data_IF_417683923145
#
_entry.id   IF_417683923145
#
_cell.length_a   1.000
_cell.length_b   1.000
_cell.length_c   1.000
_cell.angle_alpha   90.00
_cell.angle_beta   90.00
_cell.angle_gamma   90.00
#
_symmetry.space_group_name_H-M   'P 1'
#
loop_
_entity.id
_entity.type
_entity.pdbx_description
1 polymer ?
#
# COMPACT_ATOMS: atom_id res chain seq x y z
N UNK A 1 -12.65 30.12 3.32
CA UNK A 1 -12.65 28.67 2.56
C UNK A 1 -14.09 27.64 3.21
N UNK A 2 -14.44 26.53 2.97
CA UNK A 2 -15.54 25.40 3.42
C UNK A 2 -14.95 24.54 4.20
N UNK A 3 -15.77 23.72 5.03
CA UNK A 3 -15.23 22.39 5.21
C UNK A 3 -16.06 21.45 4.39
N UNK A 4 -15.94 19.76 4.70
CA UNK A 4 -16.74 18.95 3.82
C UNK A 4 -18.21 19.23 4.07
N UNK A 5 -18.67 19.33 5.58
CA UNK A 5 -19.78 19.62 5.79
C UNK A 5 -20.79 20.95 5.07
N UNK A 6 -20.21 22.07 4.24
CA UNK A 6 -19.91 23.39 3.66
C UNK A 6 -20.22 24.43 4.44
N UNK A 7 -19.48 24.06 6.28
CA UNK A 7 -19.32 25.34 6.62
C UNK A 7 -18.42 26.29 6.81
N UNK A 8 -18.45 27.41 6.59
CA UNK A 8 -17.09 28.36 6.81
C UNK A 8 -16.66 28.00 7.81
N UNK A 9 -14.88 27.88 7.13
CA UNK A 9 -13.95 27.60 8.01
C UNK A 9 -13.32 28.67 8.00
N UNK A 10 -12.53 29.71 9.25
CA UNK A 10 -11.84 30.62 9.31
C UNK A 10 -10.75 30.17 9.85
N UNK A 11 -9.47 31.32 9.17
CA UNK A 11 -8.05 31.09 9.73
C UNK A 11 -7.83 31.82 10.98
N UNK A 12 -6.71 31.50 11.39
CA UNK A 12 -6.68 32.49 12.83
C UNK A 12 -5.49 33.13 12.70
N UNK A 13 -5.12 34.33 12.74
CA UNK A 13 -3.98 34.72 13.04
C UNK A 13 -3.72 35.21 14.59
N UNK A 14 -2.27 34.71 14.93
CA UNK A 14 -1.62 34.74 16.07
C UNK A 14 -0.08 34.95 15.99
N UNK A 15 0.27 35.81 16.90
CA UNK A 15 1.84 36.80 16.30
C UNK A 15 2.29 36.55 15.04
N UNK A 16 1.59 37.56 14.35
CA UNK A 16 1.42 37.80 13.12
C UNK A 16 1.75 36.75 12.03
N UNK A 17 1.63 34.98 12.53
CA UNK A 17 1.50 33.60 11.85
C UNK A 17 -0.49 33.86 11.59
N UNK A 18 -0.30 33.55 10.25
CA UNK A 18 -1.93 32.77 9.96
C UNK A 18 -1.72 31.31 9.76
N UNK A 19 -2.39 31.23 11.07
CA UNK A 19 -2.83 29.40 10.92
C UNK A 19 -4.19 28.63 10.41
N UNK A 20 -3.99 27.74 9.39
CA UNK A 20 -5.49 27.62 8.51
C UNK A 20 -5.69 26.07 9.13
N UNK A 21 -7.08 25.77 8.75
CA UNK A 21 -7.51 24.25 9.18
C UNK A 21 -6.57 23.23 8.36
N UNK A 22 -6.36 22.55 8.93
CA UNK A 22 -5.60 21.58 7.71
C UNK A 22 -6.39 20.87 7.31
N UNK A 23 -7.87 20.14 7.83
CA UNK A 23 -8.56 19.50 7.28
C UNK A 23 -9.41 19.97 5.78
N UNK A 24 -9.54 21.37 6.20
CA UNK A 24 -10.24 21.99 5.22
C UNK A 24 -9.32 22.29 3.87
N UNK A 25 -7.94 22.73 4.48
CA UNK A 25 -6.87 22.70 3.34
C UNK A 25 -6.63 21.79 2.63
N UNK A 26 -6.53 20.41 3.20
CA UNK A 26 -6.64 19.24 2.53
C UNK A 26 -7.88 18.64 2.00
N UNK A 27 -9.10 19.22 2.09
CA UNK A 27 -10.23 18.72 1.21
C UNK A 27 -10.18 19.46 0.16
N UNK A 28 -10.09 20.96 0.19
CA UNK A 28 -9.72 21.45 -1.04
C UNK A 28 -8.58 20.91 -2.29
N UNK A 29 -7.69 20.82 -1.49
CA UNK A 29 -6.63 20.12 -2.33
C UNK A 29 -6.77 18.28 -2.98
N UNK A 30 -7.57 17.70 -2.58
CA UNK A 30 -7.96 16.56 -2.69
C UNK A 30 -7.19 15.43 -1.56
N UNK A 31 -6.36 15.77 -0.97
CA UNK A 31 -5.11 15.55 0.09
C UNK A 31 -5.79 14.52 1.26
N UNK A 32 -5.63 13.54 1.45
CA UNK A 32 -5.91 12.68 2.68
C UNK A 32 -5.36 13.57 3.83
N UNK A 33 -5.90 13.72 4.83
CA UNK A 33 -5.50 14.27 6.02
C UNK A 33 -6.23 13.02 7.19
N UNK A 34 -5.42 12.90 7.94
CA UNK A 34 -5.11 11.96 9.65
C UNK A 34 -4.97 12.71 10.74
N UNK A 35 -4.96 12.44 11.82
CA UNK A 35 -4.39 12.39 13.12
C UNK A 35 -4.21 11.58 14.26
N UNK A 36 -2.86 11.32 14.37
CA UNK A 36 -2.38 9.96 15.41
C UNK A 36 -2.22 11.06 16.55
N UNK A 37 -3.21 10.98 17.17
CA UNK A 37 -3.27 11.37 18.54
C UNK A 37 -2.01 10.80 19.68
N UNK A 38 -1.37 9.68 19.18
CA UNK A 38 -0.77 9.05 20.35
C UNK A 38 0.77 9.90 20.66
N UNK A 39 0.97 10.05 19.03
CA UNK A 39 2.05 11.32 18.29
C UNK A 39 2.36 12.82 18.27
N UNK A 40 0.72 13.27 18.66
CA UNK A 40 0.51 14.28 18.29
C UNK A 40 0.60 14.81 16.58
N UNK A 41 0.65 13.61 15.97
CA UNK A 41 1.09 14.00 13.89
C UNK A 41 0.08 14.40 13.44
N UNK A 42 0.32 15.21 12.15
CA UNK A 42 -1.11 15.59 11.25
C UNK A 42 -0.43 14.49 10.59
N UNK A 43 -0.53 13.50 9.67
CA UNK A 43 -0.51 12.81 8.14
C UNK A 43 -1.09 13.28 7.49
N UNK A 44 -0.18 13.65 6.08
CA UNK A 44 -1.17 14.50 5.04
C UNK A 44 -0.57 13.21 3.96
N UNK A 45 -1.06 12.75 3.02
CA UNK A 45 -1.13 11.85 1.90
C UNK A 45 -2.22 11.64 1.18
N UNK A 46 -1.98 10.65 -0.02
CA UNK A 46 -2.91 10.08 -0.73
C UNK A 46 -4.04 9.61 -0.01
N UNK A 47 -5.55 10.09 -0.69
CA UNK A 47 -6.56 8.94 0.30
C UNK A 47 -6.88 7.88 -0.23
N UNK A 48 -6.22 6.39 0.36
CA UNK A 48 -6.94 5.26 -0.20
C UNK A 48 -8.08 5.30 0.22
N UNK A 49 -9.01 5.36 -1.58
CA UNK A 49 -10.42 5.02 -1.06
C UNK A 49 -10.70 3.35 -0.90
N UNK A 50 -10.22 2.82 0.67
CA UNK A 50 -10.66 1.53 0.68
C UNK A 50 -9.97 1.55 2.45
N UNK A 51 -10.35 0.43 2.78
CA UNK A 51 -9.50 -0.62 3.69
C UNK A 51 -8.31 -1.43 3.44
N UNK A 52 -7.00 -0.57 4.30
CA UNK A 52 -5.70 -0.81 4.12
C UNK A 52 -5.66 -2.38 4.17
N UNK A 53 -4.54 -3.12 3.98
CA UNK A 53 -4.16 -4.46 4.28
C UNK A 53 -3.38 -4.66 5.16
N UNK A 54 -2.84 -3.14 6.07
CA UNK A 54 -1.58 -3.17 7.27
C UNK A 54 -2.23 -3.81 8.12
N UNK A 55 -3.85 -3.36 7.84
CA UNK A 55 -4.24 -4.36 9.28
C UNK A 55 -4.74 -5.99 9.29
N UNK A 56 -3.83 -6.30 8.81
CA UNK A 56 -4.10 -7.97 8.47
C UNK A 56 -2.98 -9.02 9.33
N UNK A 57 -3.09 -9.77 9.37
CA UNK A 57 -2.04 -10.75 10.33
C UNK A 57 -1.40 -11.65 9.00
N UNK A 58 -0.23 -11.03 9.25
CA UNK A 58 0.88 -12.01 7.68
C UNK A 58 1.42 -12.76 8.44
N UNK A 59 1.07 -14.11 7.97
CA UNK A 59 2.35 -15.25 7.94
C UNK A 59 3.61 -15.31 6.83
N UNK A 60 3.68 -14.20 6.33
CA UNK A 60 4.98 -14.19 5.37
C UNK A 60 6.38 -14.17 5.80
N UNK A 61 6.32 -14.71 6.87
CA UNK A 61 7.36 -15.48 7.54
C UNK A 61 8.51 -14.01 7.45
N UNK A 62 9.45 -14.58 7.01
CA UNK A 62 11.08 -13.29 7.20
C UNK A 62 10.37 -12.32 6.06
N UNK A 63 9.86 -12.08 5.63
CA UNK A 63 9.07 -10.78 4.23
C UNK A 63 8.81 -9.60 5.46
N UNK A 64 7.88 -9.64 6.03
CA UNK A 64 7.02 -8.41 6.67
C UNK A 64 8.73 -7.43 7.40
N UNK A 65 8.28 -6.37 7.12
CA UNK A 65 9.55 -5.34 7.64
C UNK A 65 9.10 -4.07 7.79
N UNK A 66 9.61 -3.54 9.04
CA UNK A 66 9.62 -1.45 9.21
C UNK A 66 11.06 -1.37 9.05
N UNK A 67 12.24 -2.21 8.90
CA UNK A 67 13.66 -1.68 8.67
C UNK A 67 13.74 -0.57 7.36
N UNK A 68 13.62 1.07 7.93
CA UNK A 68 13.83 1.79 7.14
C UNK A 68 14.34 1.95 5.66
N UNK A 69 15.76 0.68 5.93
CA UNK A 69 16.02 0.55 4.71
C UNK A 69 15.65 0.04 3.38
N UNK A 70 14.62 -1.08 4.09
CA UNK A 70 13.67 -1.97 3.34
C UNK A 70 12.23 -1.02 2.59
N UNK A 71 11.56 -0.01 3.69
CA UNK A 71 11.01 0.53 3.30
C UNK A 71 10.61 1.53 2.55
N UNK A 72 12.05 2.06 2.54
CA UNK A 72 12.25 3.42 1.34
C UNK A 72 12.46 2.87 -0.03
N UNK A 73 11.40 3.59 -0.76
CA UNK A 73 11.36 2.99 -2.17
C UNK A 73 11.23 4.46 -3.18
N UNK A 74 12.42 4.22 -3.75
CA UNK A 74 12.34 6.39 -4.54
C UNK A 74 12.20 7.40 -3.87
N UNK A 75 12.74 7.35 -2.83
CA UNK A 75 12.51 8.54 -1.22
C UNK A 75 11.52 8.42 -0.63
N UNK A 76 10.59 7.33 -0.91
CA UNK A 76 9.69 7.54 0.07
C UNK A 76 9.65 6.05 0.97
N UNK A 77 9.54 6.53 2.58
CA UNK A 77 9.19 5.39 3.67
C UNK A 77 7.92 4.98 3.94
N UNK A 78 7.54 3.97 3.23
CA UNK A 78 6.22 3.63 3.30
C UNK A 78 6.12 2.40 5.02
N UNK A 79 7.13 3.12 5.36
CA UNK A 79 6.81 2.68 7.02
C UNK A 79 7.26 0.96 7.48
N UNK A 80 6.13 -0.13 6.56
CA UNK A 80 5.67 -1.72 6.55
C UNK A 80 5.73 -1.66 5.07
N UNK A 81 6.29 -3.03 5.20
CA UNK A 81 5.98 -3.08 3.38
C UNK A 81 6.37 -4.85 3.68
N UNK A 82 6.12 -6.04 2.58
CA UNK A 82 6.50 -7.03 2.46
C UNK A 82 8.15 -7.04 1.61
N UNK A 83 9.15 -7.87 1.51
CA UNK A 83 10.44 -7.05 1.19
C UNK A 83 10.85 -8.00 0.87
N UNK A 84 11.58 -8.38 -0.03
CA UNK A 84 12.29 -9.93 -0.89
C UNK A 84 13.07 -9.10 -1.81
N UNK A 85 14.55 -9.56 -1.74
CA UNK A 85 15.90 -9.44 -2.69
C UNK A 85 16.43 -10.46 -2.06
N UNK A 86 17.04 -10.52 -3.44
CA UNK A 86 18.24 -11.80 -3.92
C UNK A 86 19.15 -11.37 -3.75
N UNK A 87 20.32 -12.20 -3.19
CA UNK A 87 21.65 -11.97 -2.98
C UNK A 87 22.62 -11.86 -4.49
N UNK A 88 22.10 -12.74 -5.31
CA UNK A 88 22.73 -13.20 -6.68
C UNK A 88 22.23 -12.84 -8.33
N UNK A 89 22.12 -13.00 -8.89
CA UNK A 89 21.26 -12.71 -10.32
C UNK A 89 20.96 -14.19 -10.76
N UNK A 90 21.05 -15.25 -9.99
CA UNK A 90 20.66 -16.72 -10.40
C UNK A 90 19.62 -17.57 -9.70
N UNK A 91 19.40 -16.60 -7.93
CA UNK A 91 18.77 -16.71 -7.11
C UNK A 91 17.28 -15.93 -7.34
N UNK A 92 16.10 -17.14 -7.13
CA UNK A 92 14.75 -16.22 -7.47
C UNK A 92 14.35 -15.75 -5.90
N UNK A 93 14.24 -14.28 -6.17
CA UNK A 93 13.16 -13.46 -5.06
C UNK A 93 11.85 -13.92 -4.87
N UNK A 94 11.50 -14.75 -5.18
CA UNK A 94 10.02 -15.41 -4.86
C UNK A 94 9.83 -14.62 -3.45
N UNK A 95 8.51 -14.73 -3.03
CA UNK A 95 7.80 -14.75 -2.18
C UNK A 95 6.34 -15.07 -2.28
N UNK A 96 5.64 -15.13 -1.33
CA UNK A 96 4.09 -15.45 -1.12
C UNK A 96 3.71 -14.89 0.27
N UNK A 97 2.56 -14.70 0.01
CA UNK A 97 1.28 -14.16 1.78
C UNK A 97 0.25 -14.67 1.01
N UNK A 98 -0.65 -14.46 2.66
CA UNK A 98 -1.96 -14.93 2.56
C UNK A 98 -2.62 -13.51 2.81
N UNK A 99 -3.90 -12.92 2.19
CA UNK A 99 -4.76 -12.22 2.84
C UNK A 99 -6.31 -12.38 2.42
N UNK A 100 -7.27 -12.22 4.05
CA UNK A 100 -8.39 -12.51 4.27
C UNK A 100 -9.60 -11.30 4.02
N UNK A 101 -10.08 -11.36 2.67
CA UNK A 101 -10.75 -10.32 2.13
C UNK A 101 -12.23 -10.54 3.06
N UNK A 102 -12.43 -11.60 3.41
CA UNK A 102 -13.44 -12.50 4.33
C UNK A 102 -14.85 -12.03 3.16
N UNK A 103 -14.98 -12.16 1.98
CA UNK A 103 -16.25 -11.68 1.29
C UNK A 103 -16.76 -10.40 1.48
N UNK A 104 -16.19 -9.41 1.67
CA UNK A 104 -16.59 -7.97 2.49
C UNK A 104 -16.45 -7.02 1.02
N UNK A 105 -15.04 -7.47 0.37
CA UNK A 105 -14.70 -6.47 -0.70
C UNK A 105 -14.69 -7.06 -1.86
N UNK A 106 -14.84 -5.92 -3.17
CA UNK A 106 -15.04 -6.58 -4.41
C UNK A 106 -13.93 -6.80 -4.94
N UNK A 107 -12.46 -5.54 -4.95
CA UNK A 107 -11.45 -5.09 -5.34
C UNK A 107 -10.09 -5.55 -4.36
N UNK A 108 -9.23 -5.91 -5.09
CA UNK A 108 -7.94 -5.51 -4.13
C UNK A 108 -6.93 -4.64 -5.02
N UNK A 109 -6.51 -3.71 -4.66
CA UNK A 109 -5.69 -3.16 -5.03
C UNK A 109 -4.26 -3.02 -4.28
N UNK A 110 -3.55 -4.15 -5.33
CA UNK A 110 -2.02 -4.07 -4.67
C UNK A 110 -0.56 -3.43 -5.61
N UNK A 111 0.17 -2.31 -4.46
CA UNK A 111 1.08 -2.00 -5.21
C UNK A 111 2.33 -2.80 -4.88
N UNK A 112 2.48 -2.74 -5.66
CA UNK A 112 4.15 -3.74 -6.11
C UNK A 112 5.40 -2.96 -6.73
N UNK A 113 6.48 -2.77 -5.92
CA UNK A 113 7.54 -2.44 -7.12
C UNK A 113 8.48 -3.41 -7.36
N UNK A 114 8.61 -4.52 -8.37
CA UNK A 114 9.97 -4.87 -8.75
C UNK A 114 11.50 -4.36 -8.62
N UNK A 115 12.35 -5.09 -7.84
CA UNK A 115 13.44 -4.51 -7.57
C UNK A 115 14.75 -5.37 -8.01
N UNK A 116 15.41 -4.58 -8.89
CA UNK A 116 16.95 -4.98 -9.80
C UNK A 116 16.20 -5.78 -10.83
N UNK A 117 15.43 -6.64 -11.03
CA UNK A 117 14.64 -7.46 -12.33
C UNK A 117 13.13 -7.25 -12.24
N UNK A 118 12.77 -7.70 -13.54
CA UNK A 118 11.32 -7.53 -13.48
C UNK A 118 10.34 -8.57 -12.42
N UNK A 119 9.49 -8.14 -11.92
CA UNK A 119 8.72 -9.49 -11.11
C UNK A 119 7.17 -9.72 -11.78
N UNK A 120 6.99 -11.07 -11.74
CA UNK A 120 5.74 -11.65 -11.82
C UNK A 120 5.07 -11.81 -10.50
N UNK A 121 3.30 -11.64 -10.67
CA UNK A 121 2.57 -11.24 -9.65
C UNK A 121 2.05 -12.09 -10.16
N UNK A 122 1.55 -13.19 -8.80
CA UNK A 122 -0.05 -13.87 -9.35
C UNK A 122 -0.77 -13.94 -7.89
N UNK A 123 -1.91 -13.55 -8.05
CA UNK A 123 -3.10 -14.17 -7.13
C UNK A 123 -4.03 -14.69 -7.37
N UNK A 124 -4.40 -15.47 -6.85
CA UNK A 124 -5.12 -16.61 -7.22
C UNK A 124 -6.12 -16.84 -5.66
N UNK A 125 -7.63 -17.55 -5.99
CA UNK A 125 -8.27 -17.82 -4.70
C UNK A 125 -7.71 -18.69 -3.68
N UNK A 126 -7.42 -18.74 -2.54
CA UNK A 126 -6.92 -19.71 -1.53
C UNK A 126 -7.06 -20.91 -1.99
N UNK A 127 -8.32 -21.32 -1.45
CA UNK A 127 -9.14 -22.69 -1.04
C UNK A 127 -8.93 -23.83 -2.81
N UNK A 128 -9.39 -22.93 -4.28
CA UNK A 128 -9.26 -23.60 -5.18
C UNK A 128 -8.05 -23.45 -6.12
N UNK A 129 -7.19 -22.40 -5.58
CA UNK A 129 -5.82 -22.28 -6.56
C UNK A 129 -6.34 -21.51 -7.93
N UNK A 130 -7.79 -21.31 -8.18
CA UNK A 130 -7.99 -20.43 -9.56
C UNK A 130 -7.37 -19.08 -9.34
N UNK A 131 -6.42 -19.10 -10.56
CA UNK A 131 -5.90 -17.34 -10.94
C UNK A 131 -6.92 -16.47 -11.40
N UNK A 132 -6.72 -15.36 -10.68
CA UNK A 132 -7.66 -14.38 -10.56
C UNK A 132 -6.75 -13.32 -11.41
N UNK A 133 -5.67 -12.78 -11.07
CA UNK A 133 -5.02 -11.76 -12.18
C UNK A 133 -3.36 -12.56 -12.34
N UNK A 134 -2.58 -12.11 -12.87
CA UNK A 134 -1.44 -12.25 -13.20
C UNK A 134 -0.91 -11.24 -14.04
N UNK A 135 0.34 -10.45 -13.61
CA UNK A 135 1.08 -9.32 -13.91
C UNK A 135 2.15 -9.17 -13.92
N UNK A 136 2.63 -8.78 -15.24
CA UNK A 136 4.59 -8.94 -15.19
C UNK A 136 4.53 -7.14 -14.38
N UNK A 137 5.92 -7.09 -13.30
CA UNK A 137 5.93 -5.32 -12.84
C UNK A 137 7.31 -5.29 -13.38
N UNK A 138 7.26 -4.22 -14.36
CA UNK A 138 8.76 -4.02 -14.90
C UNK A 138 9.63 -2.62 -13.47
N UNK A 139 10.93 -3.33 -13.16
CA UNK A 139 11.85 -2.66 -12.62
C UNK A 139 11.56 -1.10 -12.76
N UNK A 140 11.81 -0.79 -13.96
CA UNK A 140 11.95 0.52 -14.89
C UNK A 140 10.69 0.95 -13.97
N UNK A 141 9.41 0.62 -14.27
CA UNK A 141 8.22 1.30 -13.85
C UNK A 141 7.90 1.91 -12.52
N UNK A 142 9.01 1.53 -11.65
CA UNK A 142 8.48 2.18 -10.30
C UNK A 142 7.25 1.13 -9.32
N UNK A 143 6.97 1.66 -8.89
CA UNK A 143 5.54 1.08 -7.71
C UNK A 143 4.32 1.17 -8.59
N UNK A 144 3.95 -0.14 -8.95
CA UNK A 144 2.69 -0.46 -9.95
C UNK A 144 1.46 -0.61 -9.25
N UNK A 145 0.77 -0.46 -9.36
CA UNK A 145 -0.61 -0.76 -8.48
C UNK A 145 -1.81 -2.14 -9.62
N UNK A 146 -1.54 -3.12 -8.49
CA UNK A 146 -2.59 -4.40 -9.43
C UNK A 146 -3.95 -4.16 -9.20
N UNK A 147 -4.79 -4.23 -9.73
CA UNK A 147 -6.13 -4.04 -9.35
C UNK A 147 -6.40 -5.71 -10.25
N UNK A 148 -7.32 -6.58 -8.58
CA UNK A 148 -7.66 -7.75 -8.75
C UNK A 148 -9.43 -7.90 -8.61
N UNK A 149 -10.34 -8.43 -9.35
CA UNK A 149 -11.72 -8.81 -9.05
C UNK A 149 -11.00 -10.06 -7.57
N UNK A 150 -11.90 -9.80 -6.09
CA UNK A 150 -12.16 -10.49 -5.44
C UNK A 150 -12.93 -11.00 -5.05
N UNK A 151 -14.55 -10.18 -5.79
CA UNK A 151 -15.59 -10.59 -5.03
C UNK A 151 -16.26 -11.82 -4.90
N UNK A 152 -16.95 -11.91 -3.60
CA UNK A 152 -17.49 -13.44 -2.93
C UNK A 152 -16.45 -14.13 -2.48
N UNK A 153 -14.30 -13.82 -2.18
CA UNK A 153 -13.41 -14.51 -2.21
C UNK A 153 -13.37 -14.51 -0.67
N UNK A 154 -12.89 -15.65 0.15
CA UNK A 154 -12.76 -15.44 1.30
C UNK A 154 -11.09 -15.27 1.97
N UNK A 155 -10.09 -15.85 0.77
CA UNK A 155 -8.87 -15.89 1.34
C UNK A 155 -8.28 -15.86 -0.47
N UNK A 156 -7.31 -15.11 -0.22
CA UNK A 156 -6.30 -14.77 -1.65
C UNK A 156 -5.09 -15.17 -1.36
N UNK A 157 -4.34 -15.97 -2.18
CA UNK A 157 -2.87 -16.29 -1.99
C UNK A 157 -2.42 -15.75 -3.21
N UNK A 158 -1.47 -15.12 -2.73
CA UNK A 158 -0.31 -13.56 -3.74
C UNK A 158 0.88 -14.68 -3.80
N UNK A 159 1.41 -15.25 -4.95
CA UNK A 159 2.93 -15.07 -5.00
C UNK A 159 3.34 -14.21 -5.95
N UNK A 160 4.90 -13.55 -5.55
CA UNK A 160 5.79 -12.81 -6.11
C UNK A 160 7.20 -13.27 -6.84
N UNK A 161 7.36 -13.60 -7.63
CA UNK A 161 8.55 -14.32 -8.30
C UNK A 161 9.40 -13.28 -9.30
N UNK A 162 10.64 -12.97 -9.02
CA UNK A 162 11.56 -12.14 -9.48
C UNK A 162 13.07 -12.95 -9.39
N UNK A 163 13.49 -13.32 -10.42
CA UNK A 163 14.81 -13.87 -10.77
C UNK A 163 15.92 -12.92 -10.93
N UNK A 164 16.62 -12.82 -10.05
CA UNK A 164 17.93 -12.13 -9.89
C UNK A 164 17.49 -10.77 -9.59
N UNK A 165 16.61 -10.79 -8.72
CA UNK A 165 16.01 -9.12 -8.06
C UNK A 165 15.09 -9.52 -7.35
N UNK A 166 14.33 -8.97 -6.85
CA UNK A 166 13.22 -8.81 -5.44
C UNK A 166 11.89 -8.27 -5.83
N UNK A 167 11.31 -7.71 -4.65
CA UNK A 167 9.91 -6.86 -4.53
C UNK A 167 9.98 -6.10 -3.53
N UNK A 168 8.97 -5.06 -3.50
CA UNK A 168 8.23 -4.07 -2.48
C UNK A 168 7.21 -4.23 -2.51
N UNK A 169 6.29 -4.81 -1.20
CA UNK A 169 4.75 -4.30 -1.28
C UNK A 169 4.87 -3.64 -0.14
N UNK A 170 3.79 -2.18 -0.06
CA UNK A 170 3.78 -1.30 1.10
C UNK A 170 2.10 -1.98 1.68
N UNK A 171 2.07 -2.06 2.74
CA UNK A 171 0.85 -2.45 3.53
C UNK A 171 0.16 -1.09 3.35
N UNK A 172 0.44 -0.47 3.88
CA UNK A 172 -0.86 1.24 4.19
C UNK A 172 -0.87 1.69 3.03
N UNK A 173 -0.56 1.34 1.73
CA UNK A 173 -0.92 1.93 0.50
C UNK A 173 -1.87 1.14 -0.58
N UNK A 174 -1.72 -0.40 0.04
CA UNK A 174 -2.53 -1.47 -0.57
C UNK A 174 -3.75 -1.14 0.10
N UNK A 175 -5.04 -1.62 -0.61
CA UNK A 175 -6.24 -1.98 -0.16
C UNK A 175 -7.05 -2.56 -0.77
N UNK A 176 -8.33 -2.75 -0.09
CA UNK A 176 -9.49 -3.42 -0.55
C UNK A 176 -10.50 -2.42 -0.30
N UNK A 177 -11.58 -2.58 -1.85
CA UNK A 177 -12.76 -1.81 -2.28
C UNK A 177 -13.91 -2.52 -2.20
#
# INVERSE_FOLDING_TARGET
MKDEQGNAVLSITYEGNTYLPVRAVAGALKVAVDYDAATAIVLLGEKVEGVSIAGEEYDAGNYLTSDPRRTTFKDKDYKEVLYNKTKTDTEDGAGSFMLVPDKIYQKLYLQVAALDQDAEVSIYESGSLKLLKETKVLAQDGMATIEADIGGISEIYVEVHSKGGGFVIPLSTSYYQ
#
